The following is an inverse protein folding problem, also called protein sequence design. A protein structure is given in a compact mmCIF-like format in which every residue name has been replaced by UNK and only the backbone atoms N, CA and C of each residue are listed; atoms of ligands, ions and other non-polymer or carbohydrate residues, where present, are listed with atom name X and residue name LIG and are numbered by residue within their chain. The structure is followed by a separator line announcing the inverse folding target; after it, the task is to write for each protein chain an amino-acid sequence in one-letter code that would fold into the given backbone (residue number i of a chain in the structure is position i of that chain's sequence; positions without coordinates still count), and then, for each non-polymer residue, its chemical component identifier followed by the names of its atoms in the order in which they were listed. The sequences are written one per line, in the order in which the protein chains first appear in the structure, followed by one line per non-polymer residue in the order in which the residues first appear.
data_IF_222972974381
#
_entry.id   IF_222972974381
#
_cell.length_a   1.000
_cell.length_b   1.000
_cell.length_c   1.000
_cell.angle_alpha   90.00
_cell.angle_beta   90.00
_cell.angle_gamma   90.00
#
_symmetry.space_group_name_H-M   'P 1'
#
loop_
_entity.id
_entity.type
_entity.pdbx_description
1 polymer ?
#
# COMPACT_ATOMS: atom_id res chain seq x y z
N UNK A 1 42.86 -11.46 -38.92
CA UNK A 1 42.05 -12.24 -37.93
C UNK A 1 41.78 -11.22 -36.83
N UNK A 2 42.62 -10.02 -36.26
CA UNK A 2 42.28 -8.85 -35.38
C UNK A 2 40.55 -8.09 -35.41
N UNK A 3 40.66 -8.13 -36.94
CA UNK A 3 39.08 -7.31 -37.38
C UNK A 3 37.76 -7.81 -36.86
N UNK A 4 37.50 -9.48 -36.89
CA UNK A 4 36.35 -9.90 -36.46
C UNK A 4 36.31 -10.48 -35.29
N UNK A 5 37.41 -10.17 -34.14
CA UNK A 5 37.45 -10.54 -32.97
C UNK A 5 37.04 -9.37 -32.14
N UNK A 6 37.08 -8.30 -32.55
CA UNK A 6 36.34 -6.99 -32.20
C UNK A 6 34.77 -6.89 -32.49
N UNK A 7 34.26 -7.29 -33.46
CA UNK A 7 32.58 -7.47 -33.96
C UNK A 7 32.12 -8.62 -32.65
N UNK A 8 32.49 -9.50 -32.28
CA UNK A 8 32.07 -10.46 -31.26
C UNK A 8 32.18 -9.90 -30.31
N UNK A 9 32.97 -9.28 -29.87
CA UNK A 9 33.39 -8.43 -28.55
C UNK A 9 32.11 -7.25 -28.27
N UNK A 10 31.71 -6.86 -29.24
CA UNK A 10 30.92 -5.59 -29.52
C UNK A 10 28.97 -6.32 -29.51
N UNK A 11 29.31 -7.22 -29.85
CA UNK A 11 27.88 -7.70 -30.10
C UNK A 11 27.38 -8.58 -28.86
N UNK A 12 28.16 -8.76 -27.79
CA UNK A 12 27.92 -9.78 -26.53
C UNK A 12 27.71 -9.01 -25.63
N UNK A 13 28.15 -7.22 -25.70
CA UNK A 13 28.22 -5.95 -24.92
C UNK A 13 26.51 -5.63 -24.52
N UNK A 14 26.39 -5.80 -25.69
CA UNK A 14 24.63 -5.39 -26.20
C UNK A 14 23.43 -5.72 -25.28
N UNK A 15 23.43 -7.67 -25.13
CA UNK A 15 23.13 -8.72 -24.82
C UNK A 15 22.82 -8.19 -23.49
N UNK A 16 23.78 -7.72 -22.88
CA UNK A 16 24.18 -7.88 -21.12
C UNK A 16 22.79 -7.12 -20.31
N UNK A 17 22.68 -5.96 -21.02
CA UNK A 17 21.73 -5.07 -20.49
C UNK A 17 20.47 -4.64 -20.81
N UNK A 18 19.90 -5.82 -21.55
CA UNK A 18 18.49 -5.83 -21.95
C UNK A 18 17.80 -6.73 -20.51
N UNK A 19 18.37 -7.15 -19.54
CA UNK A 19 18.05 -8.33 -18.63
C UNK A 19 17.64 -7.81 -17.33
N UNK A 20 18.18 -6.68 -16.76
CA UNK A 20 18.06 -6.52 -15.22
C UNK A 20 16.60 -5.26 -14.93
N UNK A 21 15.86 -5.11 -16.51
CA UNK A 21 14.78 -4.30 -16.38
C UNK A 21 13.77 -5.19 -15.68
N UNK A 22 14.02 -5.80 -14.11
CA UNK A 22 12.87 -6.69 -13.67
C UNK A 22 12.13 -5.50 -13.05
N UNK A 23 10.73 -4.82 -13.53
CA UNK A 23 10.06 -4.34 -13.24
C UNK A 23 9.55 -4.97 -11.85
N UNK A 24 10.06 -4.10 -10.85
CA UNK A 24 9.48 -4.16 -9.13
C UNK A 24 7.97 -4.25 -9.48
N UNK A 25 7.21 -5.17 -9.74
CA UNK A 25 6.12 -5.23 -9.68
C UNK A 25 5.36 -4.45 -8.32
N UNK A 26 4.32 -3.17 -8.75
CA UNK A 26 4.15 -2.49 -7.48
C UNK A 26 3.10 -3.24 -6.41
N UNK A 27 3.69 -2.91 -5.33
CA UNK A 27 2.72 -4.20 -4.28
C UNK A 27 1.64 -3.49 -4.04
N UNK A 28 0.91 -4.54 -3.97
CA UNK A 28 -0.35 -4.23 -3.57
C UNK A 28 -0.50 -3.52 -2.20
N UNK A 29 -1.24 -2.21 -2.04
CA UNK A 29 -1.31 -1.32 -1.00
C UNK A 29 -2.20 -1.56 -0.13
N UNK A 30 -2.50 -2.21 0.89
CA UNK A 30 -3.59 -2.19 2.14
C UNK A 30 -2.88 -1.31 2.85
N UNK A 31 -4.51 -0.50 3.93
CA UNK A 31 -4.40 0.51 4.60
C UNK A 31 -5.19 -0.25 6.13
N UNK A 32 -4.67 0.09 7.17
CA UNK A 32 -5.08 0.00 8.23
C UNK A 32 -5.44 1.46 9.16
N UNK A 33 -6.36 1.68 9.92
CA UNK A 33 -7.24 2.95 10.45
C UNK A 33 -7.55 2.33 11.78
N UNK A 34 -6.98 3.17 12.77
CA UNK A 34 -7.01 2.61 14.53
C UNK A 34 -8.37 3.74 14.60
N UNK A 35 -8.67 3.95 15.76
CA UNK A 35 -9.74 4.58 16.53
C UNK A 35 -9.19 5.77 16.84
N UNK A 36 -7.84 5.71 17.37
CA UNK A 36 -6.25 6.37 17.44
C UNK A 36 -4.71 6.15 17.45
N UNK A 37 -4.02 7.02 16.78
CA UNK A 37 -2.92 6.86 16.90
C UNK A 37 -2.09 6.77 18.41
N UNK A 38 -1.06 5.97 18.54
CA UNK A 38 -0.16 6.41 19.91
C UNK A 38 -0.30 5.49 21.30
N UNK A 39 -0.89 4.73 20.93
CA UNK A 39 -2.11 3.91 22.02
C UNK A 39 -1.32 2.91 21.98
N UNK A 40 -0.97 1.99 23.23
CA UNK A 40 -0.17 0.47 23.25
C UNK A 40 -1.34 -0.34 21.93
N UNK A 41 -2.37 -0.57 22.63
CA UNK A 41 -3.53 -1.37 22.28
C UNK A 41 -3.26 -1.15 20.30
N UNK A 42 -3.37 -0.13 20.13
CA UNK A 42 -3.38 0.05 18.11
C UNK A 42 -1.86 -0.01 18.05
N UNK A 43 -0.85 0.13 18.60
CA UNK A 43 0.60 -0.10 18.53
C UNK A 43 0.93 -1.40 17.94
N UNK A 44 0.31 -2.31 19.05
CA UNK A 44 0.48 -3.65 18.84
C UNK A 44 -0.05 -4.49 17.43
N UNK A 45 -1.34 -3.63 16.76
CA UNK A 45 -2.20 -3.85 15.97
C UNK A 45 -1.40 -3.52 14.47
N UNK A 46 -0.73 -1.93 14.50
CA UNK A 46 0.67 -2.01 13.97
C UNK A 46 1.85 -2.70 13.57
N UNK A 47 1.80 -3.17 15.03
CA UNK A 47 3.16 -4.10 14.71
C UNK A 47 2.48 -5.41 13.86
N UNK A 48 2.03 -6.12 14.53
CA UNK A 48 0.92 -7.26 13.70
C UNK A 48 1.14 -6.73 12.12
N UNK A 49 0.08 -5.66 11.57
CA UNK A 49 0.00 -5.17 10.52
C UNK A 49 1.52 -5.38 9.22
N UNK A 50 2.36 -4.32 9.85
CA UNK A 50 3.82 -4.32 9.53
C UNK A 50 4.56 -5.74 8.90
N UNK A 51 4.41 -6.92 10.26
CA UNK A 51 4.51 -8.30 10.07
C UNK A 51 3.39 -8.94 8.57
N UNK A 52 2.73 -9.10 9.15
CA UNK A 52 1.96 -9.29 7.63
C UNK A 52 1.81 -9.31 6.08
N UNK A 53 1.94 -7.76 6.42
CA UNK A 53 2.40 -6.89 4.99
C UNK A 53 3.67 -7.77 4.92
N UNK A 54 5.29 -7.89 5.38
CA UNK A 54 6.34 -8.08 5.22
C UNK A 54 6.00 -9.64 4.46
N UNK A 55 4.94 -10.71 5.28
CA UNK A 55 5.18 -11.99 4.61
C UNK A 55 4.60 -12.10 3.74
N UNK A 56 3.47 -11.27 3.35
CA UNK A 56 2.58 -11.45 2.30
C UNK A 56 3.36 -10.42 0.93
N UNK A 57 4.20 -9.95 1.09
CA UNK A 57 5.05 -8.63 0.08
C UNK A 57 3.73 -7.65 -0.41
N UNK A 58 3.32 -7.27 0.52
CA UNK A 58 2.03 -6.13 0.37
C UNK A 58 2.77 -4.59 1.18
N UNK A 59 2.33 -3.69 0.34
CA UNK A 59 2.90 -1.93 0.86
C UNK A 59 1.66 -1.84 2.42
N UNK A 60 2.00 -1.54 3.64
CA UNK A 60 0.98 -1.71 4.52
C UNK A 60 1.03 -0.07 4.78
N UNK A 61 0.01 0.67 4.85
CA UNK A 61 -0.53 2.02 5.38
C UNK A 61 -0.61 1.93 6.56
N UNK A 62 -0.53 2.51 7.80
CA UNK A 62 -1.04 2.59 9.38
C UNK A 62 -0.54 4.35 9.39
N UNK A 63 -2.27 4.43 9.30
CA UNK A 63 -2.70 6.06 9.55
C UNK A 63 -4.08 6.02 9.97
N UNK A 64 -4.32 6.99 11.33
CA UNK A 64 -5.12 7.33 12.11
C UNK A 64 -5.44 8.55 12.82
N UNK A 65 -6.60 9.23 13.27
CA UNK A 65 -6.60 10.27 13.96
C UNK A 65 -5.59 10.14 15.37
N UNK A 66 -5.56 11.82 15.83
CA UNK A 66 -4.72 11.78 17.34
C UNK A 66 -5.73 11.83 18.57
N UNK A 67 -6.97 11.99 17.97
CA UNK A 67 -8.08 12.09 18.73
C UNK A 67 -9.09 11.70 18.72
N UNK A 68 -10.49 11.75 19.18
CA UNK A 68 -11.57 10.65 19.10
C UNK A 68 -13.02 11.23 17.78
N UNK A 69 -12.26 12.06 17.11
CA UNK A 69 -13.23 12.48 16.47
C UNK A 69 -13.53 11.80 15.06
N UNK A 70 -14.54 11.41 15.08
CA UNK A 70 -15.25 10.64 13.94
C UNK A 70 -14.83 11.44 12.52
N UNK A 71 -15.22 12.69 12.11
CA UNK A 71 -15.15 13.26 11.05
C UNK A 71 -13.62 13.18 10.26
N UNK A 72 -12.55 12.72 11.76
CA UNK A 72 -11.06 13.07 10.95
C UNK A 72 -10.77 11.70 10.43
N UNK A 73 -11.27 10.81 11.15
CA UNK A 73 -11.43 9.11 10.90
C UNK A 73 -11.73 9.42 9.59
N UNK A 74 -12.87 9.67 9.17
CA UNK A 74 -13.73 9.56 7.71
C UNK A 74 -12.81 10.55 6.54
N UNK A 75 -12.28 11.30 7.21
CA UNK A 75 -11.38 12.10 6.07
C UNK A 75 -10.07 11.60 5.51
N UNK A 76 -9.18 10.72 6.82
CA UNK A 76 -8.45 9.63 6.71
C UNK A 76 -8.72 8.48 5.56
N UNK A 77 -9.91 8.23 5.69
CA UNK A 77 -10.37 6.54 4.73
C UNK A 77 -10.29 6.88 3.71
N UNK A 78 -10.97 8.51 3.33
CA UNK A 78 -11.43 8.73 1.71
C UNK A 78 -10.27 8.94 1.40
N UNK A 79 -8.99 9.72 1.89
CA UNK A 79 -7.66 10.31 1.53
C UNK A 79 -6.89 9.06 1.19
N UNK A 80 -7.36 7.91 2.06
CA UNK A 80 -6.64 6.26 1.47
C UNK A 80 -7.47 5.68 0.53
N UNK A 81 -8.66 6.05 0.35
CA UNK A 81 -9.76 5.66 -0.77
C UNK A 81 -8.91 6.27 -2.22
N UNK A 82 -8.64 7.84 -1.99
CA UNK A 82 -8.54 8.55 -3.16
C UNK A 82 -6.99 7.91 -3.38
N UNK A 83 -6.15 7.77 -2.45
CA UNK A 83 -4.53 7.44 -2.80
C UNK A 83 -4.75 6.41 -3.41
N UNK A 84 -5.73 5.51 -4.21
CA UNK A 84 -5.83 4.14 -4.75
C UNK A 84 -5.61 2.89 -3.92
N UNK A 85 -5.51 3.02 -2.59
CA UNK A 85 -5.25 1.55 -2.13
C UNK A 85 -6.18 0.28 -2.11
N UNK A 86 -5.93 -0.68 -2.26
CA UNK A 86 -6.35 -1.79 -2.68
C UNK A 86 -7.91 -2.27 -1.65
N UNK A 87 -7.48 -1.74 -0.59
CA UNK A 87 -8.20 -2.44 0.83
C UNK A 87 -8.08 -1.06 1.95
N UNK A 88 -8.94 -1.39 2.76
CA UNK A 88 -8.72 -0.44 4.08
C UNK A 88 -9.71 -1.28 5.31
N UNK A 89 -8.90 -1.77 6.16
CA UNK A 89 -9.53 -1.96 7.29
C UNK A 89 -9.79 -0.54 8.32
N UNK A 90 -10.66 -0.72 8.99
CA UNK A 90 -11.18 0.44 9.75
C UNK A 90 -11.57 0.14 11.08
N UNK A 91 -10.99 0.39 12.05
CA UNK A 91 -11.31 -0.04 13.71
C UNK A 91 -12.32 1.61 14.09
N UNK A 92 -13.59 1.53 13.49
CA UNK A 92 -14.47 2.84 13.84
C UNK A 92 -14.71 3.40 15.10
N UNK A 93 -14.98 4.29 14.82
CA UNK A 93 -15.31 5.07 16.10
C UNK A 93 -16.69 5.37 16.16
N UNK A 94 -17.38 5.74 15.04
CA UNK A 94 -19.19 5.74 14.85
C UNK A 94 -19.37 5.35 13.61
N UNK A 95 -20.22 4.25 13.82
CA UNK A 95 -20.71 3.50 12.64
C UNK A 95 -21.17 4.31 10.66
N UNK A 96 -21.99 4.73 11.43
CA UNK A 96 -22.75 6.25 10.92
C UNK A 96 -22.09 6.71 10.06
N UNK A 97 -21.18 7.09 10.86
CA UNK A 97 -20.19 8.12 9.96
C UNK A 97 -19.23 7.77 8.66
N UNK A 98 -18.89 6.43 8.78
CA UNK A 98 -18.51 5.51 7.72
C UNK A 98 -18.81 5.01 6.27
N UNK A 99 -20.61 4.84 7.07
CA UNK A 99 -21.48 4.06 5.73
C UNK A 99 -21.80 5.30 4.48
N UNK A 100 -21.07 6.10 4.46
CA UNK A 100 -21.32 7.40 3.52
C UNK A 100 -20.26 6.94 2.16
N UNK A 101 -18.65 6.36 2.92
CA UNK A 101 -17.68 6.36 1.88
C UNK A 101 -17.16 4.66 1.54
N UNK A 102 -18.27 3.65 1.93
CA UNK A 102 -18.83 2.69 1.35
C UNK A 102 -18.75 2.16 -0.19
N UNK A 103 -19.70 3.24 0.06
CA UNK A 103 -19.89 3.14 -1.56
C UNK A 103 -18.91 3.55 -2.56
N UNK A 104 -18.07 4.84 -2.03
CA UNK A 104 -17.06 5.84 -2.73
C UNK A 104 -16.16 4.62 -3.11
N UNK A 105 -15.37 3.59 -2.19
CA UNK A 105 -14.93 2.54 -1.83
C UNK A 105 -15.24 1.70 -2.82
N UNK A 106 -16.40 1.25 -3.09
CA UNK A 106 -16.97 0.06 -3.76
C UNK A 106 -16.91 0.61 -5.93
N UNK A 107 -17.06 1.74 -5.52
CA UNK A 107 -17.11 2.51 -6.83
C UNK A 107 -15.66 2.23 -7.46
N UNK A 108 -14.67 2.18 -6.76
CA UNK A 108 -13.19 2.30 -6.98
C UNK A 108 -12.81 0.80 -6.77
N UNK A 109 -13.51 0.06 -6.91
CA UNK A 109 -12.82 -1.26 -6.40
C UNK A 109 -12.14 -1.30 -5.10
N UNK A 110 -12.25 -0.99 -4.09
CA UNK A 110 -11.93 -1.15 -3.41
C UNK A 110 -12.33 -1.43 -1.62
N UNK A 111 -11.82 -2.50 -1.47
CA UNK A 111 -12.75 -3.33 -0.34
C UNK A 111 -12.43 -2.78 1.29
N UNK A 112 -13.85 -2.27 1.71
CA UNK A 112 -13.44 -1.87 3.21
C UNK A 112 -14.09 -2.87 3.84
N UNK A 113 -13.08 -3.24 5.02
CA UNK A 113 -13.29 -3.91 6.18
C UNK A 113 -13.87 -3.38 7.74
#
# INVERSE_FOLDING_TARGET
MLSQLRKVLAVSALSLVAVTAAHAADKHKVAFVPQLIGIPYFNAMEAGGNRAAKDLGVDFVYSGPVDTNPVDQLQIVQNLIDQGVEAVSVSVLDASSIAPVVESAKAKGIKLF
#
